data_IF_909831788847
#
_entry.id   IF_909831788847
#
_cell.length_a   1.000
_cell.length_b   1.000
_cell.length_c   1.000
_cell.angle_alpha   90.00
_cell.angle_beta   90.00
_cell.angle_gamma   90.00
#
_symmetry.space_group_name_H-M   'P 1'
#
loop_
_entity.id
_entity.type
_entity.pdbx_description
1 polymer ?
#
# COMPACT_ATOMS: atom_id res chain seq x y z
N UNK A 1 -1.66 -16.33 3.96
CA UNK A 1 -2.72 -15.91 3.88
C UNK A 1 -2.95 -14.17 4.27
N UNK A 2 -3.42 -13.77 5.28
CA UNK A 2 -3.65 -13.07 6.31
C UNK A 2 -2.10 -11.93 5.88
N UNK A 3 -1.46 -11.68 5.66
CA UNK A 3 -0.43 -10.83 4.78
C UNK A 3 -0.90 -10.08 3.82
N UNK A 4 -1.07 -10.60 2.94
CA UNK A 4 -1.73 -9.69 1.36
C UNK A 4 -2.99 -8.58 1.99
N UNK A 5 -4.20 -9.26 2.37
CA UNK A 5 -4.99 -8.69 3.13
C UNK A 5 -4.79 -7.86 4.23
N UNK A 6 -3.53 -7.65 4.59
CA UNK A 6 -3.23 -6.41 6.06
C UNK A 6 -2.27 -5.51 4.94
N UNK A 7 -1.14 -6.03 3.91
CA UNK A 7 -0.48 -5.19 3.10
C UNK A 7 -1.73 -4.33 1.87
N UNK A 8 -2.51 -5.60 1.55
CA UNK A 8 -3.56 -4.78 0.48
C UNK A 8 -4.02 -3.49 1.62
N UNK A 9 -4.92 -3.21 2.82
CA UNK A 9 -5.65 -2.69 3.61
C UNK A 9 -4.51 -1.21 3.95
N UNK A 10 -3.18 -1.07 4.20
CA UNK A 10 -2.37 -0.49 4.35
C UNK A 10 -1.99 0.41 3.26
N UNK A 11 -2.23 -0.18 1.97
CA UNK A 11 -1.82 0.24 0.21
C UNK A 11 -3.04 1.60 0.41
N UNK A 12 -4.49 0.44 0.47
CA UNK A 12 -5.24 1.87 0.59
C UNK A 12 -5.40 2.86 1.44
N UNK A 13 -5.14 2.53 2.29
CA UNK A 13 -5.18 3.59 3.19
C UNK A 13 -3.99 4.71 3.19
N UNK A 14 -2.94 3.84 2.54
CA UNK A 14 -1.46 5.02 2.13
C UNK A 14 -1.92 5.91 0.97
N UNK A 15 -2.77 5.35 0.42
CA UNK A 15 -3.32 6.31 -1.16
C UNK A 15 -4.21 7.58 -0.16
N UNK A 16 -4.85 7.38 0.62
CA UNK A 16 -5.81 8.70 1.46
C UNK A 16 -4.61 9.62 2.14
N UNK A 17 -3.79 8.74 3.11
CA UNK A 17 -2.80 9.60 3.45
C UNK A 17 -1.80 10.65 2.40
N UNK A 18 -2.14 9.78 1.23
CA UNK A 18 -1.26 10.22 0.24
C UNK A 18 -1.73 11.68 -0.69
N UNK A 19 -3.20 11.42 -0.53
CA UNK A 19 -3.91 12.68 -1.23
C UNK A 19 -4.37 13.39 0.09
N UNK A 20 -4.94 13.09 0.93
CA UNK A 20 -4.45 13.87 2.25
C UNK A 20 -3.22 14.45 2.88
N UNK A 21 -1.86 15.11 2.41
CA UNK A 21 -0.96 14.87 2.66
C UNK A 21 -0.49 16.22 1.65
N UNK A 22 -0.95 15.89 0.28
CA UNK A 22 -1.39 16.75 -1.04
C UNK A 22 -1.88 18.31 -0.45
N UNK A 23 -3.33 17.85 0.22
CA UNK A 23 -4.11 18.52 0.18
C UNK A 23 -3.61 19.65 1.59
N UNK A 24 -2.87 19.21 2.43
CA UNK A 24 -2.53 20.21 3.52
C UNK A 24 -1.06 20.73 2.94
N UNK A 25 -0.17 20.98 1.83
CA UNK A 25 1.05 21.42 1.39
C UNK A 25 2.13 20.69 1.72
N UNK A 26 1.82 19.35 2.87
CA UNK A 26 3.07 18.54 3.43
C UNK A 26 3.99 18.27 2.43
N UNK A 27 5.05 18.61 1.67
CA UNK A 27 5.54 17.59 1.25
C UNK A 27 6.53 16.70 1.63
N UNK A 28 6.85 17.03 2.85
CA UNK A 28 7.78 15.89 3.73
C UNK A 28 6.79 14.53 4.03
N UNK A 29 5.50 14.99 4.36
CA UNK A 29 4.62 14.19 4.53
C UNK A 29 4.23 13.36 3.49
N UNK A 30 3.68 13.70 2.37
CA UNK A 30 3.76 13.56 1.04
C UNK A 30 4.54 12.63 0.71
N UNK A 31 6.04 12.76 0.66
CA UNK A 31 7.09 11.62 0.28
C UNK A 31 6.83 10.07 1.28
N UNK A 32 6.68 10.16 2.51
CA UNK A 32 6.18 9.40 3.10
C UNK A 32 5.50 8.72 3.11
N UNK A 33 4.04 9.23 2.88
CA UNK A 33 2.63 8.34 2.29
C UNK A 33 3.38 7.69 1.00
N UNK A 34 3.84 8.44 0.31
CA UNK A 34 3.97 7.61 -0.90
C UNK A 34 5.11 7.07 -0.86
N UNK A 35 5.92 6.67 -0.36
CA UNK A 35 7.08 5.96 -0.01
C UNK A 35 6.32 4.80 0.92
N UNK A 36 5.30 4.73 1.59
CA UNK A 36 4.22 3.57 2.29
C UNK A 36 3.80 3.04 1.09
N UNK A 37 3.08 3.76 0.02
CA UNK A 37 2.43 2.96 -0.92
C UNK A 37 2.98 2.74 -1.41
N UNK A 38 3.84 2.91 -2.27
CA UNK A 38 5.16 2.03 -2.83
C UNK A 38 5.57 1.07 -2.33
N UNK A 39 5.79 0.93 -1.16
CA UNK A 39 6.01 -0.11 -0.43
C UNK A 39 5.16 -1.57 -0.29
N UNK A 40 4.32 -0.91 0.02
CA UNK A 40 3.36 -1.75 0.91
C UNK A 40 2.38 -2.32 -0.95
N UNK A 41 2.32 -1.41 -1.61
CA UNK A 41 1.94 -1.65 -2.45
C UNK A 41 2.50 -2.61 -3.45
N UNK A 42 3.52 -2.67 -3.02
CA UNK A 42 4.25 -3.58 -4.39
C UNK A 42 4.75 -4.94 -3.76
N UNK A 43 4.77 -5.15 -2.44
CA UNK A 43 4.61 -6.09 -1.51
C UNK A 43 2.66 -6.72 -1.57
N UNK A 44 1.86 -6.13 -2.18
CA UNK A 44 0.94 -6.73 -1.86
C UNK A 44 0.26 -7.04 -3.82
N UNK A 45 0.92 -6.57 -4.65
CA UNK A 45 0.58 -7.28 -5.94
C UNK A 45 1.74 -8.21 -6.55
N UNK A 46 2.99 -7.96 -5.85
CA UNK A 46 4.25 -8.93 -5.95
C UNK A 46 3.55 -10.41 -5.33
N UNK A 47 2.17 -10.24 -3.96
CA UNK A 47 2.03 -11.14 -3.34
C UNK A 47 0.69 -11.43 -4.13
N UNK A 48 0.10 -11.00 -4.52
CA UNK A 48 -0.94 -11.33 -5.88
C UNK A 48 -0.55 -11.92 -6.82
N UNK A 49 0.38 -11.74 -7.07
CA UNK A 49 0.73 -12.33 -8.85
C UNK A 49 1.66 -13.81 -8.37
N UNK A 50 2.59 -13.51 -7.63
CA UNK A 50 3.33 -14.73 -7.41
C UNK A 50 2.43 -16.15 -6.15
N UNK A 51 1.94 -15.57 -5.67
CA UNK A 51 1.11 -16.60 -5.03
C UNK A 51 -0.71 -16.96 -5.41
N UNK A 52 -0.96 -16.70 -6.59
CA UNK A 52 -2.56 -16.56 -6.79
C UNK A 52 -3.33 -16.05 -5.44
N UNK A 53 -4.58 -15.60 -5.46
CA UNK A 53 -5.48 -15.38 -4.81
C UNK A 53 -6.76 -16.51 -5.34
N UNK A 54 -7.06 -17.51 -4.37
CA UNK A 54 -6.82 -17.76 -2.82
C UNK A 54 -5.07 -18.80 -3.51
N UNK A 55 -4.30 -18.29 -2.63
CA UNK A 55 -3.30 -19.42 -2.84
C UNK A 55 -3.67 -21.14 -2.13
N UNK A 56 -3.09 -21.77 -3.39
CA UNK A 56 -4.16 -23.29 -2.67
C UNK A 56 -3.07 -23.77 -1.86
N UNK A 57 -3.09 -23.70 -0.97
CA UNK A 57 -2.31 -24.81 0.66
C UNK A 57 -1.02 -24.31 0.54
#
# INVERSE_FOLDING_TARGET
>A
MGTVIIFGLVALLAIFGTISALKNKNFLGFGFALATFAVFGFFTVMTIIGNGYPGGH
#
